data_IF_920706449840
#
_entry.id   IF_920706449840
#
_cell.length_a   1.000
_cell.length_b   1.000
_cell.length_c   1.000
_cell.angle_alpha   90.00
_cell.angle_beta   90.00
_cell.angle_gamma   90.00
#
_symmetry.space_group_name_H-M   'P 1'
#
loop_
_entity.id
_entity.type
_entity.pdbx_description
1 polymer ?
#
# COMPACT_ATOMS: atom_id res chain seq x y z
N UNK A 1 -46.00 -11.85 -0.31
CA UNK A 1 -45.05 -11.19 -0.34
C UNK A 1 -44.11 -11.49 -1.21
N UNK A 2 -43.60 -11.21 -2.61
CA UNK A 2 -42.61 -11.45 -3.16
C UNK A 2 -41.17 -10.76 -3.02
N UNK A 3 -40.45 -11.13 -2.84
CA UNK A 3 -39.04 -11.04 -2.36
C UNK A 3 -38.14 -9.84 -3.42
N UNK A 4 -37.71 -8.68 -3.25
CA UNK A 4 -37.20 -7.30 -3.88
C UNK A 4 -36.15 -7.47 -3.79
N UNK A 5 -35.35 -8.94 -2.97
CA UNK A 5 -34.08 -8.61 -2.77
C UNK A 5 -32.90 -9.89 -3.65
N UNK A 6 -32.06 -9.09 -4.05
CA UNK A 6 -30.65 -9.57 -4.84
C UNK A 6 -31.07 -8.79 -6.01
N UNK A 7 -30.61 -7.54 -6.30
CA UNK A 7 -29.81 -6.56 -7.77
C UNK A 7 -28.64 -5.83 -7.41
N UNK A 8 -28.19 -5.94 -5.95
CA UNK A 8 -27.20 -4.73 -5.78
C UNK A 8 -25.90 -5.31 -5.66
N UNK A 9 -25.60 -6.85 -5.81
CA UNK A 9 -24.39 -7.11 -5.22
C UNK A 9 -23.06 -6.98 -6.87
N UNK A 10 -24.08 -6.74 -8.00
CA UNK A 10 -22.91 -6.66 -9.39
C UNK A 10 -22.48 -5.18 -9.91
N UNK A 11 -22.46 -4.03 -8.79
CA UNK A 11 -21.97 -3.08 -9.50
C UNK A 11 -21.09 -1.92 -8.72
N UNK A 12 -20.22 -2.96 -8.03
CA UNK A 12 -18.95 -2.08 -7.58
C UNK A 12 -17.50 -2.47 -8.06
N UNK A 13 -17.66 -3.03 -9.01
CA UNK A 13 -16.75 -3.91 -9.87
C UNK A 13 -15.74 -2.52 -10.78
N UNK A 14 -16.92 -1.71 -11.37
CA UNK A 14 -16.19 -0.41 -11.83
C UNK A 14 -15.10 0.76 -10.92
N UNK A 15 -14.03 0.56 -11.09
CA UNK A 15 -13.00 1.40 -9.86
C UNK A 15 -13.02 2.85 -10.44
N UNK A 16 -14.54 3.56 -10.88
CA UNK A 16 -14.45 4.77 -10.59
C UNK A 16 -14.34 5.88 -9.27
N UNK A 17 -13.28 6.11 -9.28
CA UNK A 17 -13.35 6.82 -7.40
C UNK A 17 -14.61 7.79 -7.74
N UNK A 18 -15.44 7.50 -6.47
CA UNK A 18 -16.68 8.06 -6.14
C UNK A 18 -15.90 9.65 -5.58
N UNK A 19 -16.72 10.43 -6.27
CA UNK A 19 -16.31 12.33 -6.01
C UNK A 19 -17.24 11.98 -4.35
N UNK A 20 -16.28 12.76 -3.63
CA UNK A 20 -16.71 13.57 -2.27
C UNK A 20 -17.93 13.08 -1.96
N UNK A 21 -18.61 14.14 -2.82
CA UNK A 21 -20.50 14.73 -2.98
C UNK A 21 -21.07 13.09 -3.14
N UNK A 22 -20.38 12.22 -4.03
CA UNK A 22 -21.72 10.87 -4.31
C UNK A 22 -21.53 10.11 -3.16
N UNK A 23 -20.19 10.21 -2.39
CA UNK A 23 -20.07 9.48 -1.30
C UNK A 23 -21.23 9.92 0.05
N UNK A 24 -20.83 11.30 0.27
CA UNK A 24 -21.97 12.36 1.28
C UNK A 24 -23.25 12.21 1.07
N UNK A 25 -23.76 11.73 -0.40
CA UNK A 25 -25.18 11.34 -1.08
C UNK A 25 -25.87 10.38 -0.82
N UNK A 26 -24.84 9.33 -1.14
CA UNK A 26 -24.82 7.83 -0.50
C UNK A 26 -25.54 7.57 0.70
N UNK A 27 -24.33 8.48 1.97
CA UNK A 27 -24.77 8.15 2.99
C UNK A 27 -25.86 8.81 3.88
N UNK A 28 -26.53 9.93 2.81
CA UNK A 28 -28.08 10.62 3.58
C UNK A 28 -28.96 9.40 2.95
N UNK A 29 -29.01 8.84 1.88
CA UNK A 29 -29.93 8.27 1.77
C UNK A 29 -29.72 6.68 1.98
N UNK A 30 -28.68 6.13 2.54
CA UNK A 30 -28.40 4.94 3.37
C UNK A 30 -28.81 5.36 4.97
N UNK A 31 -28.69 6.39 5.61
CA UNK A 31 -29.49 7.30 6.65
C UNK A 31 -31.07 7.03 6.56
N UNK A 32 -31.49 7.90 5.41
CA UNK A 32 -33.37 7.27 5.33
C UNK A 32 -33.51 6.50 4.98
N UNK A 33 -32.91 5.29 4.68
CA UNK A 33 -33.60 3.81 4.48
C UNK A 33 -33.30 3.54 5.59
N UNK A 34 -32.43 3.36 6.86
CA UNK A 34 -31.97 2.37 8.20
C UNK A 34 -33.27 3.35 8.93
N UNK A 35 -33.61 4.34 8.77
CA UNK A 35 -34.69 5.37 9.55
C UNK A 35 -36.61 4.77 8.65
N UNK A 36 -36.18 4.65 7.61
CA UNK A 36 -37.75 4.21 7.57
C UNK A 36 -37.97 2.81 8.13
N UNK A 37 -36.46 1.70 8.11
CA UNK A 37 -36.90 0.70 7.86
C UNK A 37 -37.07 0.38 9.52
N UNK A 38 -36.51 1.04 10.40
CA UNK A 38 -37.01 1.11 11.79
C UNK A 38 -38.79 1.71 11.84
N UNK A 39 -39.17 2.73 11.32
CA UNK A 39 -40.84 2.93 12.19
C UNK A 39 -41.08 1.78 11.11
N UNK A 40 -41.14 1.18 9.88
CA UNK A 40 -41.68 0.18 9.55
C UNK A 40 -41.92 -1.47 10.54
N UNK A 41 -40.95 -1.55 10.66
CA UNK A 41 -40.58 -2.79 12.15
C UNK A 41 -41.22 -2.37 13.19
N UNK A 42 -41.37 -0.94 13.71
CA UNK A 42 -42.32 -0.92 15.31
C UNK A 42 -43.48 -0.90 14.98
N UNK A 43 -43.87 -0.87 13.73
CA UNK A 43 -45.61 -0.69 13.46
C UNK A 43 -46.21 -2.35 13.11
N UNK A 44 -45.36 -2.96 12.65
CA UNK A 44 -45.72 -4.43 12.61
C UNK A 44 -45.96 -5.38 13.22
N UNK A 45 -44.88 -5.66 14.07
CA UNK A 45 -44.30 -6.24 15.28
C UNK A 45 -45.86 -6.67 16.52
N UNK A 46 -46.90 -5.73 16.63
CA UNK A 46 -47.57 -5.06 17.36
C UNK A 46 -48.90 -6.47 18.34
N UNK A 47 -49.05 -7.22 16.71
CA UNK A 47 -50.10 -7.64 16.79
C UNK A 47 -50.48 -9.15 16.66
N UNK A 48 -48.92 -10.06 16.57
CA UNK A 48 -49.29 -11.82 16.19
C UNK A 48 -48.13 -12.45 16.98
N UNK A 49 -47.63 -11.89 17.44
CA UNK A 49 -46.22 -12.47 18.06
C UNK A 49 -46.24 -13.25 19.42
N UNK A 50 -45.93 -14.45 19.81
CA UNK A 50 -45.94 -15.24 21.07
C UNK A 50 -45.02 -14.80 22.10
N UNK A 51 -45.01 -13.94 23.12
CA UNK A 51 -44.28 -13.15 23.99
C UNK A 51 -42.87 -14.00 24.25
N UNK A 52 -42.67 -15.00 23.89
CA UNK A 52 -41.19 -15.41 24.19
C UNK A 52 -40.22 -15.09 22.60
N UNK A 53 -40.59 -15.38 21.56
CA UNK A 53 -40.52 -14.63 19.97
C UNK A 53 -39.87 -12.92 20.13
N UNK A 54 -41.32 -12.78 20.88
CA UNK A 54 -41.00 -11.10 20.85
C UNK A 54 -39.41 -10.62 22.13
N UNK A 55 -39.22 -11.32 23.16
CA UNK A 55 -38.09 -11.12 23.46
C UNK A 55 -36.40 -11.61 23.30
N UNK A 56 -36.58 -12.82 21.95
CA UNK A 56 -35.56 -13.19 21.71
C UNK A 56 -35.31 -12.17 20.31
N UNK A 57 -36.50 -11.80 19.93
CA UNK A 57 -36.18 -9.96 18.49
C UNK A 57 -36.36 -8.71 19.39
N UNK A 58 -36.29 -8.55 20.45
CA UNK A 58 -35.72 -7.60 20.81
C UNK A 58 -34.19 -7.27 21.52
N UNK A 59 -34.08 -8.83 22.48
CA UNK A 59 -32.57 -8.66 22.42
C UNK A 59 -31.91 -8.90 21.24
N UNK A 60 -32.25 -9.52 20.41
CA UNK A 60 -31.55 -9.32 18.92
C UNK A 60 -31.39 -7.79 18.65
N UNK A 61 -32.35 -7.08 18.94
CA UNK A 61 -32.20 -5.78 18.17
C UNK A 61 -31.41 -4.69 18.93
N UNK A 62 -31.40 -5.10 20.26
CA UNK A 62 -30.09 -4.29 21.27
C UNK A 62 -29.35 -4.72 20.74
N UNK A 63 -28.58 -5.73 20.22
CA UNK A 63 -27.66 -6.62 20.13
C UNK A 63 -26.86 -5.69 18.90
N UNK A 64 -27.83 -5.53 17.81
CA UNK A 64 -27.71 -5.13 16.79
C UNK A 64 -26.96 -3.60 16.34
N UNK A 65 -28.55 -2.37 17.63
CA UNK A 65 -27.80 -1.58 17.78
C UNK A 65 -27.00 -1.18 18.32
N UNK A 66 -26.45 -1.96 19.18
CA UNK A 66 -25.05 -1.87 20.03
C UNK A 66 -24.34 -2.05 19.06
N UNK A 67 -23.68 -3.04 18.45
CA UNK A 67 -23.53 -3.27 16.80
C UNK A 67 -22.77 -1.84 16.13
N UNK A 68 -23.86 -1.45 15.66
CA UNK A 68 -23.88 -0.03 14.79
C UNK A 68 -23.63 0.74 15.24
N UNK A 69 -23.62 1.15 16.69
CA UNK A 69 -23.10 2.25 17.39
C UNK A 69 -21.56 2.44 18.00
N UNK A 70 -21.45 1.27 17.90
CA UNK A 70 -19.44 0.80 17.92
C UNK A 70 -19.27 0.91 16.57
N UNK A 71 -19.88 0.93 15.25
CA UNK A 71 -19.24 0.84 13.74
C UNK A 71 -19.58 2.47 13.83
N UNK A 72 -20.01 2.86 14.03
CA UNK A 72 -20.26 4.50 14.06
C UNK A 72 -19.09 5.52 14.57
N UNK A 73 -18.89 5.26 16.33
CA UNK A 73 -17.73 5.51 16.65
C UNK A 73 -16.62 5.18 16.12
N UNK A 74 -16.41 4.04 15.71
CA UNK A 74 -15.11 3.53 14.92
C UNK A 74 -14.77 4.35 13.77
N UNK A 75 -16.05 4.14 12.53
CA UNK A 75 -16.19 5.33 11.61
C UNK A 75 -15.35 6.74 11.92
N UNK A 76 -16.33 7.33 13.29
CA UNK A 76 -15.76 8.49 13.83
C UNK A 76 -14.37 8.74 13.81
N UNK A 77 -13.46 7.92 14.74
CA UNK A 77 -12.68 8.05 15.01
C UNK A 77 -11.31 7.77 13.65
N UNK A 78 -11.61 6.75 13.01
CA UNK A 78 -11.03 6.77 11.63
C UNK A 78 -11.29 8.01 11.03
N UNK A 79 -12.22 9.01 10.73
CA UNK A 79 -12.38 10.46 10.04
C UNK A 79 -11.00 10.81 10.71
N UNK A 80 -11.60 11.34 11.96
CA UNK A 80 -10.64 12.31 12.95
C UNK A 80 -8.89 11.78 12.45
N UNK A 81 -8.95 10.47 12.50
CA UNK A 81 -7.26 10.37 12.44
C UNK A 81 -6.76 10.27 10.62
N UNK A 82 -7.71 10.31 9.81
CA UNK A 82 -7.48 10.88 8.35
C UNK A 82 -7.32 12.22 8.12
N UNK A 83 -8.26 13.13 8.70
CA UNK A 83 -8.19 14.56 8.70
C UNK A 83 -6.95 14.90 9.59
N UNK A 84 -6.20 14.28 10.66
CA UNK A 84 -5.21 14.55 11.14
C UNK A 84 -3.80 14.59 10.46
N UNK A 85 -4.03 13.41 9.73
CA UNK A 85 -3.05 12.94 8.46
C UNK A 85 -3.12 14.30 7.43
N UNK A 86 -4.14 14.31 6.97
CA UNK A 86 -3.91 15.08 5.39
C UNK A 86 -3.75 16.77 6.29
N UNK A 87 -3.55 17.08 7.18
CA UNK A 87 -3.21 18.62 8.34
C UNK A 87 -1.43 18.00 7.94
N UNK A 88 -1.12 16.78 8.82
CA UNK A 88 0.43 16.90 8.71
C UNK A 88 0.79 16.37 6.75
N UNK A 89 0.22 15.95 6.21
CA UNK A 89 0.67 16.05 4.83
C UNK A 89 0.86 17.29 4.30
N UNK A 90 -0.06 18.27 4.41
CA UNK A 90 0.46 19.68 3.93
C UNK A 90 0.72 20.78 4.47
N UNK A 91 1.52 20.44 6.00
CA UNK A 91 2.61 21.01 6.63
C UNK A 91 3.35 20.74 5.92
N UNK A 92 3.94 19.42 5.86
CA UNK A 92 5.33 18.49 5.08
C UNK A 92 5.33 19.30 3.53
N UNK A 93 4.10 19.56 2.73
CA UNK A 93 4.21 20.23 1.60
C UNK A 93 4.80 21.76 1.82
N UNK A 94 3.89 22.21 2.39
CA UNK A 94 4.48 23.45 2.82
C UNK A 94 5.77 24.01 3.52
N UNK A 95 6.98 22.99 3.86
CA UNK A 95 7.90 22.91 4.62
C UNK A 95 8.92 22.33 2.97
N UNK A 96 8.29 21.84 2.23
CA UNK A 96 9.02 21.36 1.08
C UNK A 96 8.94 22.30 0.37
N UNK A 97 8.22 23.07 -0.03
CA UNK A 97 7.88 24.53 -0.82
C UNK A 97 8.84 25.30 -0.40
N UNK A 98 9.02 25.67 1.45
CA UNK A 98 10.08 26.83 1.88
C UNK A 98 10.99 26.37 1.58
N UNK A 99 11.87 24.71 1.55
CA UNK A 99 13.21 24.70 1.21
C UNK A 99 13.43 24.93 -0.34
N UNK A 100 12.51 24.17 -1.56
CA UNK A 100 12.93 24.69 -2.37
C UNK A 100 13.44 26.30 -3.06
N UNK A 101 12.25 27.15 -2.42
CA UNK A 101 12.30 28.50 -1.89
C UNK A 101 13.98 28.93 -1.69
N UNK A 102 14.35 28.22 -0.33
CA UNK A 102 15.73 28.66 0.06
C UNK A 102 17.38 28.18 -0.93
N UNK A 103 16.37 26.77 -1.46
CA UNK A 103 17.48 26.68 -2.15
C UNK A 103 18.00 27.07 -3.43
N UNK A 104 16.65 27.72 -4.35
CA UNK A 104 16.74 28.70 -5.52
C UNK A 104 17.44 29.90 -4.93
N UNK A 105 17.16 30.48 -3.77
CA UNK A 105 17.96 31.20 -3.97
C UNK A 105 19.41 31.39 -3.19
N UNK A 106 19.78 30.44 -2.92
CA UNK A 106 21.40 29.92 -2.70
C UNK A 106 22.02 29.50 -4.12
N UNK A 107 21.51 29.23 -5.40
CA UNK A 107 21.78 28.52 -6.21
C UNK A 107 21.96 30.05 -7.35
N UNK A 108 20.72 31.08 -6.80
CA UNK A 108 20.80 33.00 -7.13
C UNK A 108 22.59 33.15 -6.74
N UNK A 109 22.59 32.84 -5.53
CA UNK A 109 24.08 33.35 -4.64
C UNK A 109 24.90 32.99 -5.33
N UNK A 110 25.37 31.54 -5.64
CA UNK A 110 26.37 30.91 -6.41
C UNK A 110 26.74 31.82 -7.49
N UNK A 111 25.39 31.72 -8.22
CA UNK A 111 25.42 31.91 -9.67
C UNK A 111 26.33 33.70 -9.87
N UNK A 112 26.06 34.90 -8.86
CA UNK A 112 26.65 36.11 -8.45
C UNK A 112 27.89 35.69 -8.26
N UNK A 113 28.27 34.74 -7.53
CA UNK A 113 29.91 34.80 -7.18
C UNK A 113 30.76 34.31 -8.34
N UNK A 114 30.04 33.48 -8.76
CA UNK A 114 31.02 33.11 -10.00
C UNK A 114 31.05 34.00 -11.31
N UNK A 115 29.49 35.14 -11.38
CA UNK A 115 29.78 36.04 -12.32
C UNK A 115 31.05 37.23 -11.71
N UNK A 116 31.35 37.55 -10.45
CA UNK A 116 31.96 38.40 -10.33
C UNK A 116 33.19 37.73 -9.96
N UNK A 117 33.70 36.83 -10.27
CA UNK A 117 34.79 35.74 -9.98
C UNK A 117 35.72 35.64 -11.75
N UNK A 118 34.72 36.38 -12.87
CA UNK A 118 35.09 35.37 -13.89
C UNK A 118 35.71 36.96 -14.67
N UNK A 119 35.82 37.85 -14.09
CA UNK A 119 36.24 39.16 -14.62
C UNK A 119 37.90 39.28 -15.19
N UNK A 120 38.77 38.79 -14.53
CA UNK A 120 40.40 38.82 -14.68
C UNK A 120 41.49 37.13 -14.81
N UNK A 121 41.11 36.85 -15.55
CA UNK A 121 41.89 36.59 -15.96
C UNK A 121 42.35 35.05 -17.36
N UNK A 122 42.51 36.06 -18.18
CA UNK A 122 43.18 35.58 -19.23
C UNK A 122 44.65 35.58 -19.29
N UNK A 123 44.98 34.45 -18.46
CA UNK A 123 46.36 33.76 -18.64
C UNK A 123 46.96 32.99 -17.55
N UNK A 124 47.72 32.04 -18.75
CA UNK A 124 47.96 31.11 -17.96
C UNK A 124 47.14 29.61 -16.98
N UNK A 125 47.25 28.73 -18.41
CA UNK A 125 46.92 27.52 -17.44
C UNK A 125 47.68 26.80 -16.58
N UNK A 126 47.49 27.23 -15.14
CA UNK A 126 47.78 26.58 -14.21
C UNK A 126 46.90 25.35 -13.74
N UNK A 127 47.20 24.32 -13.87
CA UNK A 127 45.70 23.28 -13.22
C UNK A 127 45.38 23.98 -12.16
N UNK A 128 43.98 23.97 -11.76
CA UNK A 128 43.60 24.62 -10.84
C UNK A 128 43.64 23.47 -10.04
N UNK A 129 44.44 23.87 -8.47
CA UNK A 129 44.85 23.22 -7.26
C UNK A 129 43.33 23.12 -6.38
N UNK A 130 42.72 22.29 -6.70
CA UNK A 130 41.63 21.87 -6.65
C UNK A 130 42.03 21.68 -4.66
N UNK A 131 41.24 22.94 -3.73
CA UNK A 131 41.53 22.51 -2.56
C UNK A 131 41.40 20.89 -1.84
N UNK A 132 42.79 20.17 -1.47
CA UNK A 132 42.55 18.99 -0.87
C UNK A 132 41.91 19.24 0.00
N UNK A 133 40.76 18.89 -0.02
CA UNK A 133 39.58 18.27 1.18
C UNK A 133 40.28 17.31 2.15
N UNK A 134 40.81 17.76 3.00
CA UNK A 134 41.20 16.61 3.80
C UNK A 134 40.19 15.45 4.08
N UNK A 135 40.91 14.23 3.86
CA UNK A 135 39.99 12.96 4.23
C UNK A 135 40.12 13.50 5.82
N UNK A 136 38.65 12.91 6.41
CA UNK A 136 38.63 12.85 7.45
C UNK A 136 39.23 11.55 7.74
N UNK A 137 40.50 12.35 8.57
CA UNK A 137 41.42 11.36 9.54
C UNK A 137 40.89 10.69 10.52
N UNK A 138 39.64 9.50 10.99
CA UNK A 138 39.28 9.08 12.44
C UNK A 138 39.08 7.74 11.57
N UNK A 139 39.43 6.76 12.55
CA UNK A 139 39.00 5.00 12.48
C UNK A 139 37.57 5.53 12.21
N UNK A 140 37.16 4.68 10.79
CA UNK A 140 36.44 5.17 10.18
C UNK A 140 34.93 5.50 10.70
N UNK A 141 33.87 6.46 10.33
CA UNK A 141 32.97 6.90 10.64
C UNK A 141 32.19 5.56 10.23
N UNK A 142 31.77 4.46 11.26
CA UNK A 142 31.03 3.35 11.00
C UNK A 142 29.31 3.56 10.62
N UNK A 143 28.95 3.25 9.75
CA UNK A 143 27.49 3.63 9.16
C UNK A 143 26.85 2.61 10.41
N UNK A 144 27.21 1.34 10.67
CA UNK A 144 26.76 0.61 11.33
C UNK A 144 26.62 1.31 13.09
N UNK A 145 27.50 2.19 13.76
CA UNK A 145 27.26 3.25 14.94
C UNK A 145 26.66 4.00 14.62
N UNK A 146 26.48 4.80 13.31
CA UNK A 146 25.42 5.87 13.26
C UNK A 146 24.02 5.64 13.13
N UNK A 147 23.74 4.37 12.73
CA UNK A 147 22.32 3.98 12.55
C UNK A 147 22.22 3.11 13.94
N UNK A 148 22.88 3.02 14.76
CA UNK A 148 22.24 2.04 16.28
C UNK A 148 22.23 0.75 15.99
N UNK A 149 22.82 -0.26 14.59
CA UNK A 149 22.37 -0.93 14.81
C UNK A 149 23.33 -2.24 15.01
N UNK A 150 22.45 -3.77 15.45
CA UNK A 150 23.78 -4.73 16.12
C UNK A 150 23.91 -5.04 14.59
N UNK A 151 25.51 -5.91 15.01
CA UNK A 151 26.64 -6.61 13.66
C UNK A 151 25.73 -7.17 13.32
N UNK A 152 24.88 -7.98 13.81
CA UNK A 152 23.95 -9.26 13.14
C UNK A 152 22.86 -8.88 11.76
N UNK A 153 22.01 -7.54 12.78
CA UNK A 153 21.30 -7.19 11.46
C UNK A 153 21.95 -6.28 10.77
N UNK A 154 22.33 -5.37 10.88
CA UNK A 154 23.84 -4.96 9.27
C UNK A 154 24.52 -5.72 8.70
N UNK A 155 24.76 -6.90 9.08
CA UNK A 155 25.24 -7.87 7.63
C UNK A 155 23.81 -8.43 6.93
N UNK A 156 22.81 -8.91 7.53
CA UNK A 156 21.57 -9.21 7.32
C UNK A 156 20.67 -8.13 5.86
N UNK A 157 20.93 -6.71 6.80
CA UNK A 157 20.74 -5.45 5.65
C UNK A 157 21.70 -5.25 4.58
N UNK A 158 23.00 -5.64 4.66
CA UNK A 158 24.15 -6.11 3.74
C UNK A 158 24.10 -6.77 2.61
N UNK A 159 23.08 -8.25 3.02
CA UNK A 159 23.22 -9.53 2.47
C UNK A 159 21.60 -8.68 1.91
N UNK A 160 20.76 -8.15 2.14
CA UNK A 160 19.43 -7.70 1.46
C UNK A 160 20.03 -6.88 0.78
N UNK A 161 20.59 -5.54 0.79
CA UNK A 161 21.02 -4.53 -0.29
C UNK A 161 21.69 -4.97 -1.56
N UNK A 162 22.76 -6.17 -1.26
CA UNK A 162 23.72 -6.76 -2.68
C UNK A 162 22.89 -7.47 -3.19
N UNK A 163 21.87 -8.34 -2.46
CA UNK A 163 20.35 -9.40 -3.21
C UNK A 163 19.56 -8.29 -3.95
N UNK A 164 19.42 -7.00 -3.77
CA UNK A 164 18.79 -6.19 -4.44
C UNK A 164 19.53 -5.60 -5.87
N UNK A 165 20.82 -4.92 -5.50
CA UNK A 165 21.92 -4.51 -6.61
C UNK A 165 21.91 -5.84 -7.66
N UNK A 166 21.93 -6.77 -7.05
CA UNK A 166 22.37 -8.22 -8.25
C UNK A 166 20.78 -8.15 -9.31
N UNK A 167 19.76 -8.33 -8.52
CA UNK A 167 18.33 -8.52 -9.02
C UNK A 167 17.58 -7.18 -10.36
N UNK A 168 18.50 -6.36 -9.42
CA UNK A 168 17.59 -5.39 -10.61
C UNK A 168 18.62 -4.98 -11.71
N UNK A 169 20.01 -5.61 -11.45
CA UNK A 169 21.22 -5.28 -12.69
C UNK A 169 21.74 -3.77 -12.52
N UNK A 170 21.70 -3.61 -11.15
CA UNK A 170 22.51 -2.11 -10.89
C UNK A 170 24.04 -2.44 -11.37
N UNK A 171 24.52 -1.42 -11.77
CA UNK A 171 26.01 -0.91 -12.00
C UNK A 171 26.73 -0.65 -10.50
N UNK A 172 26.90 -1.27 -9.55
CA UNK A 172 27.49 -1.20 -8.30
C UNK A 172 28.92 -0.63 -8.42
N UNK A 173 29.52 -0.24 -9.79
CA UNK A 173 30.68 0.32 -9.83
C UNK A 173 30.39 2.21 -10.49
N UNK A 174 29.58 2.40 -10.70
CA UNK A 174 29.04 3.42 -11.48
C UNK A 174 28.20 4.13 -10.45
N UNK A 175 28.31 5.63 -10.53
CA UNK A 175 28.02 6.90 -9.82
C UNK A 175 26.12 6.50 -10.02
N UNK A 176 24.96 6.59 -8.64
CA UNK A 176 24.38 6.92 -8.33
C UNK A 176 23.17 7.69 -9.45
N UNK A 177 24.07 8.87 -9.90
CA UNK A 177 23.51 10.02 -10.30
C UNK A 177 23.30 9.62 -12.39
N UNK A 178 24.75 8.57 -12.41
CA UNK A 178 24.78 7.84 -13.91
C UNK A 178 24.14 6.76 -14.04
N UNK A 179 23.15 6.59 -12.88
CA UNK A 179 22.29 4.96 -12.79
C UNK A 179 20.98 5.40 -13.95
N UNK A 180 20.66 4.00 -14.76
CA UNK A 180 19.56 4.39 -15.86
C UNK A 180 18.36 4.39 -14.48
N UNK A 181 17.34 5.12 -15.02
CA UNK A 181 16.38 5.29 -14.14
C UNK A 181 15.18 3.86 -14.10
N UNK A 182 15.30 3.30 -14.66
CA UNK A 182 14.97 1.94 -15.17
C UNK A 182 15.05 0.76 -14.18
N UNK A 183 16.61 0.99 -13.64
CA UNK A 183 17.19 -0.45 -13.41
C UNK A 183 16.66 0.42 -11.98
N UNK A 184 16.59 1.64 -11.23
CA UNK A 184 16.21 2.01 -10.28
C UNK A 184 14.50 1.67 -9.67
N UNK A 185 14.21 1.49 -10.83
CA UNK A 185 12.46 1.69 -10.73
C UNK A 185 12.65 0.16 -10.37
N UNK A 186 13.18 -0.51 -11.04
CA UNK A 186 13.37 -2.26 -10.74
C UNK A 186 13.66 -2.67 -9.69
N UNK A 187 14.69 -2.06 -9.20
CA UNK A 187 15.14 -2.42 -7.60
C UNK A 187 14.16 -1.77 -6.64
N UNK A 188 13.58 -0.91 -6.90
CA UNK A 188 12.48 -0.25 -5.63
C UNK A 188 11.27 -1.54 -5.90
N UNK A 189 10.38 -2.01 -7.06
CA UNK A 189 9.76 -3.57 -7.35
C UNK A 189 10.21 -3.93 -6.98
N UNK A 190 11.37 -4.69 -7.03
CA UNK A 190 11.57 -5.67 -6.29
C UNK A 190 11.78 -5.50 -4.90
N UNK A 191 12.12 -4.93 -4.08
CA UNK A 191 12.14 -4.42 -3.09
C UNK A 191 10.40 -4.15 -2.33
N UNK A 192 9.87 -3.64 -2.81
CA UNK A 192 8.36 -3.56 -2.43
C UNK A 192 7.69 -5.14 -2.52
N UNK A 193 8.39 -5.73 -3.54
CA UNK A 193 7.61 -6.94 -3.48
C UNK A 193 8.19 -8.10 -2.31
N UNK A 194 9.78 -7.77 -1.75
CA UNK A 194 10.37 -8.46 -0.87
C UNK A 194 9.54 -8.38 0.72
N UNK A 195 9.13 -6.56 1.16
CA UNK A 195 8.31 -6.42 1.85
C UNK A 195 7.68 -6.87 2.21
N UNK A 196 6.37 -7.02 0.94
CA UNK A 196 5.18 -7.74 1.03
C UNK A 196 5.21 -9.27 1.33
N UNK A 197 5.91 -9.75 1.01
CA UNK A 197 6.28 -11.07 1.06
C UNK A 197 7.06 -11.27 2.62
N UNK A 198 7.44 -10.56 2.93
CA UNK A 198 8.18 -10.43 4.33
C UNK A 198 6.90 -10.12 5.79
N UNK A 199 6.22 -9.08 4.99
CA UNK A 199 4.89 -9.06 5.90
C UNK A 199 3.60 -10.02 6.25
N UNK A 200 3.34 -10.54 5.01
CA UNK A 200 2.87 -12.48 4.89
C UNK A 200 3.53 -13.54 5.51
N UNK A 201 4.94 -13.40 5.95
CA UNK A 201 5.75 -14.19 6.73
C UNK A 201 5.26 -14.05 8.22
N UNK A 202 5.41 -12.74 8.85
CA UNK A 202 5.22 -12.21 10.02
C UNK A 202 3.94 -11.89 10.37
N UNK A 203 2.71 -12.62 9.17
CA UNK A 203 1.30 -12.48 9.80
C UNK A 203 0.71 -11.13 9.61
N UNK A 204 1.65 -9.65 10.01
CA UNK A 204 0.98 -8.52 10.08
C UNK A 204 0.00 -8.24 8.45
N UNK A 205 0.37 -9.14 7.46
CA UNK A 205 -0.83 -8.82 6.42
C UNK A 205 -1.43 -10.10 6.27
N UNK A 206 -2.68 -10.59 6.72
CA UNK A 206 -3.59 -11.26 6.73
C UNK A 206 -3.34 -12.11 5.06
N UNK A 207 -3.07 -12.85 4.67
CA UNK A 207 -3.69 -13.80 3.28
C UNK A 207 -5.05 -13.33 3.33
N UNK A 208 -5.09 -12.33 2.11
CA UNK A 208 -6.71 -12.30 1.33
C UNK A 208 -6.37 -13.63 0.86
N UNK A 209 -8.01 -14.35 1.59
CA UNK A 209 -8.16 -15.57 1.03
C UNK A 209 -8.31 -15.33 -0.50
N UNK A 210 -7.57 -16.06 -1.32
CA UNK A 210 -7.62 -16.56 -2.76
C UNK A 210 -8.82 -16.37 -3.17
N UNK A 211 -9.68 -15.09 -3.80
CA UNK A 211 -11.03 -15.07 -4.58
C UNK A 211 -11.30 -16.63 -5.98
N UNK A 212 -9.85 -17.28 -5.83
CA UNK A 212 -10.00 -18.02 -6.66
C UNK A 212 -9.74 -19.32 -6.26
N UNK A 213 -9.24 -19.42 -5.08
CA UNK A 213 -9.58 -21.09 -4.28
C UNK A 213 -10.92 -21.67 -3.84
N UNK A 214 -12.23 -20.91 -4.14
CA UNK A 214 -13.22 -21.03 -3.92
C UNK A 214 -14.21 -21.39 -4.98
N UNK A 215 -13.84 -21.71 -6.00
CA UNK A 215 -14.05 -21.89 -7.38
C UNK A 215 -14.32 -23.57 -7.71
N UNK A 216 -13.02 -23.96 -7.14
CA UNK A 216 -12.63 -25.42 -7.75
C UNK A 216 -12.81 -26.41 -6.86
N UNK A 217 -14.37 -26.31 -5.84
CA UNK A 217 -14.88 -27.28 -4.96
C UNK A 217 -16.03 -27.63 -5.19
N UNK A 218 -16.65 -27.22 -6.96
CA UNK A 218 -17.84 -27.84 -7.13
C UNK A 218 -17.66 -28.37 -9.13
N UNK A 219 -17.13 -29.55 -9.34
CA UNK A 219 -17.69 -30.53 -10.33
C UNK A 219 -17.17 -31.71 -9.77
N UNK A 220 -17.59 -32.45 -8.78
CA UNK A 220 -17.10 -33.66 -8.84
C UNK A 220 -18.38 -35.01 -9.22
N UNK A 221 -19.49 -34.47 -9.76
CA UNK A 221 -20.19 -34.89 -9.97
C UNK A 221 -21.07 -34.54 -11.03
N UNK A 222 -21.28 -35.42 -12.24
CA UNK A 222 -21.84 -35.62 -13.38
C UNK A 222 -21.41 -35.54 -15.23
N UNK A 223 -20.40 -35.96 -15.22
CA UNK A 223 -19.69 -35.97 -16.46
C UNK A 223 -19.51 -37.45 -16.71
N UNK A 224 -19.94 -38.48 -16.88
CA UNK A 224 -19.72 -39.41 -17.82
C UNK A 224 -18.51 -40.68 -17.74
N UNK A 225 -18.79 -41.52 -16.97
CA UNK A 225 -19.62 -42.75 -17.74
C UNK A 225 -19.73 -43.18 -18.93
N UNK A 226 -18.87 -42.48 -19.50
CA UNK A 226 -18.79 -43.34 -21.09
C UNK A 226 -17.50 -43.61 -21.23
N UNK A 227 -17.22 -44.69 -21.92
CA UNK A 227 -16.06 -45.62 -21.99
C UNK A 227 -14.56 -44.85 -23.27
N UNK A 228 -13.58 -45.34 -22.86
CA UNK A 228 -12.24 -45.25 -23.55
C UNK A 228 -11.30 -46.00 -23.54
N UNK A 229 -11.96 -47.15 -23.66
CA UNK A 229 -10.67 -48.19 -24.06
C UNK A 229 -9.31 -47.44 -24.96
N UNK A 230 -8.52 -47.55 -24.59
CA UNK A 230 -7.46 -47.61 -25.77
C UNK A 230 -5.96 -47.48 -24.90
N UNK A 231 -5.53 -48.45 -24.67
CA UNK A 231 -4.73 -49.30 -25.52
C UNK A 231 -3.82 -48.60 -25.84
N UNK A 232 -2.37 -48.82 -25.37
CA UNK A 232 -0.86 -48.47 -25.86
C UNK A 232 0.22 -47.07 -26.19
N UNK A 233 1.29 -47.43 -25.34
CA UNK A 233 2.48 -47.63 -25.95
C UNK A 233 3.33 -47.19 -25.04
N UNK A 234 4.49 -48.78 -24.69
CA UNK A 234 5.45 -48.94 -24.65
C UNK A 234 6.41 -47.72 -24.96
N UNK A 235 6.93 -47.00 -24.69
CA UNK A 235 8.05 -46.12 -24.79
C UNK A 235 9.29 -45.61 -24.26
N UNK A 236 10.06 -47.11 -23.92
CA UNK A 236 11.07 -46.79 -23.28
C UNK A 236 12.17 -46.32 -24.43
N UNK A 237 12.89 -45.07 -23.52
CA UNK A 237 13.77 -44.48 -23.83
C UNK A 237 15.30 -44.09 -23.26
N UNK A 238 16.24 -45.13 -23.37
CA UNK A 238 17.62 -45.04 -22.73
C UNK A 238 18.44 -44.10 -23.52
N UNK A 239 18.54 -43.37 -23.36
CA UNK A 239 19.34 -42.47 -24.00
C UNK A 239 20.82 -41.91 -22.92
N UNK A 240 21.91 -42.08 -23.52
CA UNK A 240 23.19 -42.35 -22.34
C UNK A 240 23.68 -40.81 -22.48
#
# INVERSE_FOLDING_TARGET
MRGNSFCYAQQVGSGKNLTKKQLEALFEELQREIGALTNVTARGLSCTLNPAAQTEAETSLETAHETIRGQVEALNNARAEVAAAEEGANAARAQAAAAEEVRDALQVQLNQVEAAAGGDQAGAAANPIIPLIDRPTGSGWSIREAMEVNRADYAEIQRTIRSLVIRSQLDWTDDFRRQDADKLANMFRAYMQNKRKHAYKQGYIKKRPSAMDGDNQRRDDDDDAMGGAGAGSMGVGVGA
#
